data_IF_779935386036
#
_entry.id   IF_779935386036
#
_cell.length_a   1.000
_cell.length_b   1.000
_cell.length_c   1.000
_cell.angle_alpha   90.00
_cell.angle_beta   90.00
_cell.angle_gamma   90.00
#
_symmetry.space_group_name_H-M   'P 1'
#
loop_
_entity.id
_entity.type
_entity.pdbx_description
1 polymer ?
#
# COMPACT_ATOMS: atom_id res chain seq x y z
N UNK A 1 -5.92 22.65 0.97
CA UNK A 1 -7.29 23.52 1.46
C UNK A 1 -7.55 23.05 2.83
N UNK A 2 -8.09 23.33 3.62
CA UNK A 2 -7.93 23.48 5.46
C UNK A 2 -9.31 22.11 5.23
N UNK A 3 -8.91 21.21 5.11
CA UNK A 3 -10.58 20.58 5.98
C UNK A 3 -10.96 20.69 6.95
N UNK A 4 -12.41 20.79 6.97
CA UNK A 4 -12.67 21.06 8.67
C UNK A 4 -13.52 20.31 8.54
N UNK A 5 -14.03 20.08 9.69
CA UNK A 5 -15.39 19.12 10.41
C UNK A 5 -15.55 20.26 10.87
N UNK A 6 -17.32 20.14 10.94
CA UNK A 6 -18.26 21.54 12.00
C UNK A 6 -18.63 20.91 12.76
N UNK A 7 -18.62 21.04 14.04
CA UNK A 7 -19.30 20.57 15.02
C UNK A 7 -19.98 21.84 16.36
N UNK A 8 -21.51 21.48 15.90
CA UNK A 8 -22.34 22.11 16.56
C UNK A 8 -22.23 21.57 18.25
N UNK A 9 -21.72 22.93 19.33
CA UNK A 9 -21.96 22.66 20.58
C UNK A 9 -23.07 22.61 20.89
N UNK A 10 -24.19 22.01 21.45
CA UNK A 10 -25.04 22.49 22.20
C UNK A 10 -24.82 22.03 23.54
N UNK A 11 -25.90 22.75 24.60
CA UNK A 11 -25.78 22.65 26.22
C UNK A 11 -25.39 21.25 26.64
N UNK A 12 -25.74 20.21 25.88
CA UNK A 12 -25.52 18.81 26.47
C UNK A 12 -25.51 18.09 25.19
N UNK A 13 -25.29 18.52 24.31
CA UNK A 13 -24.75 17.15 23.17
C UNK A 13 -23.62 18.23 22.09
N UNK A 14 -22.89 17.45 21.75
CA UNK A 14 -22.06 17.94 20.57
C UNK A 14 -22.73 17.21 19.20
N UNK A 15 -23.35 18.08 18.20
CA UNK A 15 -23.78 17.30 16.72
C UNK A 15 -22.47 18.17 15.47
N UNK A 16 -22.03 16.61 15.17
CA UNK A 16 -21.08 16.38 13.67
C UNK A 16 -22.04 16.63 12.47
N UNK A 17 -21.79 18.35 11.90
CA UNK A 17 -22.58 18.26 10.72
C UNK A 17 -22.22 18.08 9.37
N UNK A 18 -20.93 18.06 9.03
CA UNK A 18 -20.45 17.46 7.93
C UNK A 18 -18.86 16.39 8.53
N UNK A 19 -19.49 15.02 8.51
CA UNK A 19 -18.25 14.14 8.64
C UNK A 19 -17.20 13.93 7.84
N UNK A 20 -15.57 14.60 8.04
CA UNK A 20 -14.89 14.43 6.98
C UNK A 20 -14.07 13.07 6.65
N UNK A 21 -13.80 12.25 5.66
CA UNK A 21 -13.01 11.32 5.59
C UNK A 21 -11.59 11.69 4.86
N UNK A 22 -10.56 11.68 5.99
CA UNK A 22 -9.13 12.20 5.62
C UNK A 22 -8.61 10.86 4.79
N UNK A 23 -7.88 10.90 3.78
CA UNK A 23 -6.35 10.59 3.14
C UNK A 23 -5.51 10.68 3.80
N UNK A 24 -4.13 9.93 3.71
CA UNK A 24 -3.05 10.06 4.09
C UNK A 24 -1.97 10.31 2.68
N UNK A 25 -1.93 11.64 2.86
CA UNK A 25 -0.92 12.28 1.56
C UNK A 25 -2.28 13.72 0.96
N UNK A 26 -3.28 14.12 1.47
CA UNK A 26 -3.89 15.36 1.82
C UNK A 26 -3.10 16.32 2.15
N UNK A 27 -3.06 17.76 1.39
CA UNK A 27 -2.05 18.73 1.89
C UNK A 27 -2.45 19.49 2.94
N UNK A 28 -3.72 19.33 3.07
CA UNK A 28 -4.35 20.00 4.87
C UNK A 28 -4.58 18.91 5.53
N UNK A 29 -4.05 19.67 6.65
CA UNK A 29 -3.96 19.11 8.14
C UNK A 29 -5.63 19.35 8.22
N UNK A 30 -6.24 18.34 9.13
CA UNK A 30 -7.77 18.16 9.29
C UNK A 30 -7.67 19.19 10.54
N UNK A 31 -8.64 19.74 10.61
CA UNK A 31 -9.44 20.67 11.25
C UNK A 31 -10.55 20.39 11.87
N UNK A 32 -10.56 20.33 13.35
CA UNK A 32 -12.15 21.02 13.88
C UNK A 32 -12.52 22.34 14.09
N UNK A 33 -13.73 22.56 13.89
CA UNK A 33 -14.16 23.88 13.57
C UNK A 33 -15.51 23.44 14.81
N UNK A 34 -15.14 24.28 15.96
CA UNK A 34 -16.57 24.06 17.06
C UNK A 34 -17.23 25.43 17.00
N UNK A 35 -18.57 25.55 16.90
CA UNK A 35 -19.63 26.25 17.26
C UNK A 35 -20.21 26.35 18.24
N UNK A 36 -19.89 27.18 19.32
CA UNK A 36 -21.24 27.18 20.87
C UNK A 36 -22.08 27.79 20.56
N UNK A 37 -23.48 27.14 19.95
CA UNK A 37 -24.38 27.18 20.38
C UNK A 37 -25.10 27.82 21.73
N UNK A 38 -24.73 27.18 22.80
CA UNK A 38 -24.67 27.75 24.10
C UNK A 38 -23.37 27.84 24.79
N UNK A 39 -23.18 28.93 25.37
CA UNK A 39 -21.94 29.35 25.99
C UNK A 39 -22.00 29.43 27.87
N UNK A 40 -22.72 28.39 28.23
CA UNK A 40 -22.64 27.74 29.05
C UNK A 40 -22.83 29.31 30.38
N UNK A 41 -23.61 30.13 30.14
CA UNK A 41 -24.17 31.36 31.21
C UNK A 41 -22.97 32.36 30.35
N UNK A 42 -22.10 32.58 29.98
CA UNK A 42 -21.09 33.51 29.43
C UNK A 42 -21.66 34.29 28.31
N UNK A 43 -21.13 35.54 28.10
CA UNK A 43 -21.52 36.30 26.93
C UNK A 43 -20.43 36.07 25.98
N UNK A 44 -19.15 35.89 25.96
CA UNK A 44 -18.18 35.02 25.69
C UNK A 44 -17.64 34.52 25.90
N UNK A 45 -16.34 33.24 25.15
CA UNK A 45 -15.40 32.14 25.16
C UNK A 45 -14.30 32.73 24.63
N UNK A 46 -14.09 33.93 24.15
CA UNK A 46 -12.94 34.05 23.61
C UNK A 46 -11.67 34.27 24.78
N UNK A 47 -10.34 33.70 24.63
CA UNK A 47 -9.98 34.01 25.48
C UNK A 47 -9.69 32.67 26.52
N UNK A 48 -10.65 31.62 26.63
CA UNK A 48 -10.83 30.74 27.15
C UNK A 48 -9.99 29.77 26.82
N UNK A 49 -9.77 28.32 27.69
CA UNK A 49 -8.92 27.48 27.06
C UNK A 49 -9.69 26.34 27.40
N UNK A 50 -9.93 25.11 25.83
CA UNK A 50 -10.08 24.24 25.62
C UNK A 50 -9.18 23.40 26.29
N UNK A 51 -8.97 22.00 27.06
CA UNK A 51 -8.11 20.77 27.00
C UNK A 51 -9.11 19.81 26.17
N UNK A 52 -8.18 19.41 25.11
CA UNK A 52 -8.48 18.43 24.42
C UNK A 52 -8.03 17.36 24.63
N UNK A 53 -8.61 16.10 24.55
CA UNK A 53 -7.60 14.75 25.01
C UNK A 53 -7.79 13.83 24.06
N UNK A 54 -6.90 13.06 23.24
CA UNK A 54 -7.63 12.10 22.12
C UNK A 54 -6.87 10.98 23.05
N UNK A 55 -7.86 10.02 23.04
CA UNK A 55 -8.06 8.84 23.63
C UNK A 55 -7.70 7.80 23.09
N UNK A 56 -6.95 7.34 22.90
CA UNK A 56 -6.24 6.29 21.98
C UNK A 56 -6.91 4.80 22.23
N UNK A 57 -7.27 3.79 21.00
CA UNK A 57 -7.42 2.66 21.53
C UNK A 57 -6.52 1.57 22.13
N UNK A 58 -5.21 2.07 22.02
CA UNK A 58 -4.26 1.52 23.12
C UNK A 58 -4.50 1.68 24.46
N UNK A 59 -5.02 2.45 24.88
CA UNK A 59 -5.62 3.06 26.47
C UNK A 59 -4.45 4.55 26.88
N UNK A 60 -3.52 4.65 25.68
CA UNK A 60 -2.79 5.28 26.17
C UNK A 60 -3.95 7.61 25.63
N UNK A 61 -3.35 8.43 25.67
CA UNK A 61 -3.78 9.44 25.43
C UNK A 61 -2.63 10.79 25.02
N UNK A 62 -2.87 11.42 23.83
CA UNK A 62 -2.44 12.63 23.87
C UNK A 62 -3.41 14.35 24.60
N UNK A 63 -2.84 14.64 25.23
CA UNK A 63 -3.44 16.34 25.56
C UNK A 63 -2.74 17.70 25.64
N UNK A 64 -3.77 17.92 24.40
CA UNK A 64 -3.16 19.82 24.24
C UNK A 64 -3.94 20.69 25.03
N UNK A 65 -3.68 22.00 24.89
CA UNK A 65 -4.40 22.77 25.40
C UNK A 65 -4.66 24.06 24.21
N UNK A 66 -6.14 24.00 23.60
CA UNK A 66 -6.33 25.40 22.65
C UNK A 66 -7.20 26.31 23.11
N UNK A 67 -6.55 27.46 22.56
CA UNK A 67 -7.08 29.14 23.22
C UNK A 67 -8.30 29.45 22.41
N UNK A 68 -9.31 29.59 22.66
CA UNK A 68 -10.57 30.20 21.93
C UNK A 68 -10.37 31.49 21.61
N UNK A 69 -10.22 31.53 20.24
CA UNK A 69 -9.85 32.66 19.90
C UNK A 69 -11.51 33.68 18.80
N UNK A 70 -12.18 33.05 18.94
CA UNK A 70 -13.72 33.42 18.44
C UNK A 70 -14.68 34.01 19.95
N UNK A 71 -15.54 34.92 19.42
CA UNK A 71 -16.66 34.96 20.54
C UNK A 71 -17.15 33.56 21.09
N UNK A 72 -17.32 33.08 20.48
CA UNK A 72 -18.50 31.46 20.36
C UNK A 72 -18.15 30.47 19.56
N UNK A 73 -16.55 30.58 18.89
CA UNK A 73 -16.20 30.04 17.78
C UNK A 73 -14.66 29.30 17.94
N UNK A 74 -14.20 28.20 17.54
CA UNK A 74 -12.93 28.15 17.76
C UNK A 74 -12.25 26.66 16.79
N UNK A 75 -11.13 26.98 15.65
CA UNK A 75 -10.95 26.31 14.86
C UNK A 75 -9.36 25.86 15.04
N UNK A 76 -9.01 24.63 15.45
CA UNK A 76 -8.11 23.85 15.39
C UNK A 76 -7.85 22.68 14.73
N UNK A 77 -6.01 22.75 14.69
CA UNK A 77 -5.87 21.08 14.34
C UNK A 77 -6.26 19.72 14.64
N UNK A 78 -6.77 18.89 14.16
CA UNK A 78 -6.58 17.65 14.79
C UNK A 78 -5.02 16.68 15.37
N UNK A 79 -5.04 16.32 16.72
CA UNK A 79 -3.61 15.88 16.81
C UNK A 79 -3.04 14.79 15.62
N UNK A 80 -1.89 14.60 15.57
CA UNK A 80 -1.64 13.90 14.44
C UNK A 80 -1.79 12.12 15.38
N UNK A 81 -1.93 11.93 16.19
CA UNK A 81 -1.81 10.63 17.07
C UNK A 81 -3.18 9.97 16.52
N UNK A 82 -4.26 10.38 16.22
CA UNK A 82 -5.55 9.92 15.63
C UNK A 82 -5.45 9.50 14.60
N UNK A 83 -4.54 9.50 13.61
CA UNK A 83 -4.09 8.93 12.13
C UNK A 83 -4.21 7.68 12.21
N UNK A 84 -4.11 6.21 13.22
CA UNK A 84 -3.97 5.25 13.33
C UNK A 84 -4.83 4.29 11.99
N UNK A 85 -3.88 3.57 11.15
CA UNK A 85 -4.72 2.71 10.15
C UNK A 85 -6.21 1.75 10.53
N UNK A 86 -7.23 2.14 9.80
CA UNK A 86 -8.53 1.56 10.16
C UNK A 86 -8.70 1.64 11.87
N UNK A 87 -8.33 2.79 12.58
CA UNK A 87 -8.48 2.86 13.60
C UNK A 87 -10.00 4.21 14.35
N UNK A 88 -10.19 4.10 15.27
CA UNK A 88 -11.07 4.95 15.98
C UNK A 88 -10.36 5.76 17.15
N UNK A 89 -10.71 6.66 17.28
CA UNK A 89 -9.75 7.98 18.67
C UNK A 89 -11.14 8.53 18.91
N UNK A 90 -10.99 8.57 20.49
CA UNK A 90 -12.06 9.71 21.23
C UNK A 90 -11.48 10.91 21.32
N UNK A 91 -12.26 11.81 20.96
CA UNK A 91 -11.59 13.41 21.32
C UNK A 91 -12.58 13.70 22.62
N UNK A 92 -11.74 13.78 23.44
CA UNK A 92 -12.96 14.65 24.61
C UNK A 92 -12.26 15.73 24.77
N UNK A 93 -12.98 17.25 25.35
CA UNK A 93 -13.00 18.34 24.94
C UNK A 93 -13.61 19.29 25.99
N UNK A 94 -12.13 19.51 27.17
CA UNK A 94 -12.93 20.08 28.33
C UNK A 94 -12.98 21.45 28.27
N UNK A 95 -13.60 22.64 28.53
CA UNK A 95 -14.11 24.15 28.58
C UNK A 95 -13.47 24.25 29.97
N UNK A 96 -12.15 25.31 30.31
CA UNK A 96 -11.53 25.37 31.60
C UNK A 96 -12.03 27.07 31.66
N UNK A 97 -12.61 27.54 32.63
CA UNK A 97 -12.95 29.00 32.77
C UNK A 97 -12.84 29.25 34.78
N UNK A 98 -11.43 29.06 34.96
CA UNK A 98 -11.16 29.37 35.94
C UNK A 98 -11.07 28.01 36.84
N UNK A 99 -11.62 27.71 37.88
CA UNK A 99 -11.58 26.47 38.75
C UNK A 99 -13.15 25.79 37.68
N UNK A 100 -13.57 26.56 37.55
CA UNK A 100 -14.77 25.71 36.52
C UNK A 100 -14.15 24.85 35.32
N UNK A 101 -14.88 23.63 35.19
CA UNK A 101 -14.86 22.66 34.26
C UNK A 101 -15.96 21.94 33.67
N UNK A 102 -16.03 22.31 31.98
CA UNK A 102 -17.00 21.98 31.39
C UNK A 102 -16.89 20.58 30.50
N UNK A 103 -17.12 19.28 30.36
CA UNK A 103 -17.21 18.39 29.56
C UNK A 103 -17.87 18.18 28.71
N UNK A 104 -17.16 18.57 27.38
CA UNK A 104 -18.66 18.26 26.32
C UNK A 104 -18.73 16.47 26.04
N UNK A 105 -20.03 15.99 24.97
CA UNK A 105 -19.62 15.29 24.99
C UNK A 105 -18.56 14.08 24.00
N UNK A 106 -17.77 12.95 23.74
CA UNK A 106 -16.88 12.78 23.27
C UNK A 106 -17.33 12.62 21.49
N UNK A 107 -16.57 13.15 20.88
CA UNK A 107 -16.47 13.31 19.14
C UNK A 107 -15.56 11.96 19.22
N UNK A 108 -15.89 11.24 17.89
CA UNK A 108 -15.54 10.09 17.80
C UNK A 108 -15.02 10.53 16.11
N UNK A 109 -13.43 10.17 16.26
CA UNK A 109 -12.76 10.22 15.13
C UNK A 109 -12.32 8.98 14.35
N UNK A 110 -12.56 8.84 13.46
CA UNK A 110 -12.55 7.37 12.74
C UNK A 110 -11.91 7.81 11.34
N UNK A 111 -10.77 6.91 10.99
CA UNK A 111 -9.55 6.94 10.10
C UNK A 111 -9.83 5.43 9.16
N UNK A 112 -9.64 5.29 7.94
CA UNK A 112 -9.70 4.41 7.16
C UNK A 112 -8.49 3.98 6.89
N UNK A 113 -8.03 2.78 6.75
CA UNK A 113 -6.68 2.35 5.54
C UNK A 113 -7.47 3.09 4.11
N UNK A 114 -5.98 3.49 3.82
CA UNK A 114 -5.07 3.41 3.11
C UNK A 114 -5.41 2.59 2.05
N UNK A 115 -6.55 2.50 1.12
CA UNK A 115 -6.11 1.75 -0.16
C UNK A 115 -5.27 1.71 -0.84
N UNK A 116 -4.42 0.68 -1.18
CA UNK A 116 -2.73 0.71 -1.47
C UNK A 116 -3.55 -0.02 -3.05
N UNK A 117 -3.63 1.46 -3.95
CA UNK A 117 -3.85 1.32 -5.15
C UNK A 117 -4.66 2.55 -5.96
N UNK A 118 -5.11 3.38 -5.05
CA UNK A 118 -5.57 5.00 -6.06
C UNK A 118 -4.45 6.15 -5.94
N UNK A 119 -4.01 5.89 -7.74
CA UNK A 119 -3.29 6.82 -7.52
C UNK A 119 -3.27 7.98 -7.56
N UNK A 120 -2.09 8.63 -6.94
CA UNK A 120 -2.19 9.97 -6.14
C UNK A 120 -2.35 10.94 -7.47
N UNK A 121 -3.61 11.53 -6.84
CA UNK A 121 -4.92 12.27 -7.94
C UNK A 121 -4.09 13.40 -7.73
N UNK A 122 -2.63 14.13 -7.84
CA UNK A 122 -1.72 14.93 -8.32
C UNK A 122 -1.74 15.23 -9.18
N UNK A 123 -2.10 15.99 -10.18
CA UNK A 123 -1.75 15.99 -11.59
C UNK A 123 -0.18 16.59 -11.83
N UNK A 124 0.32 17.34 -11.06
CA UNK A 124 1.10 18.24 -11.23
C UNK A 124 2.57 17.07 -11.10
N UNK A 125 2.30 16.32 -10.29
CA UNK A 125 3.33 15.13 -9.86
C UNK A 125 3.00 14.05 -10.70
N UNK A 126 2.07 13.66 -11.04
CA UNK A 126 2.34 12.76 -12.48
C UNK A 126 2.86 13.49 -13.64
N UNK A 127 2.29 14.73 -13.70
CA UNK A 127 3.51 15.18 -15.26
C UNK A 127 4.57 15.68 -14.82
N UNK A 128 5.34 15.25 -13.69
CA UNK A 128 6.53 15.93 -13.07
C UNK A 128 6.94 14.15 -12.70
N UNK A 129 6.75 13.35 -12.58
CA UNK A 129 6.90 12.07 -13.11
C UNK A 129 7.48 11.23 -14.23
N UNK A 130 5.96 11.76 -15.19
CA UNK A 130 5.95 11.29 -16.27
C UNK A 130 7.66 12.28 -17.45
N UNK A 131 7.21 13.74 -16.98
CA UNK A 131 8.61 14.50 -17.69
C UNK A 131 9.64 13.55 -17.40
N UNK A 132 9.68 13.49 -16.05
CA UNK A 132 11.27 12.71 -15.46
C UNK A 132 11.92 11.64 -15.87
N UNK A 133 10.61 10.36 -16.05
CA UNK A 133 10.56 9.47 -17.07
C UNK A 133 11.16 9.39 -18.26
N UNK A 134 10.49 10.44 -19.25
CA UNK A 134 11.01 10.84 -20.92
C UNK A 134 11.76 11.63 -20.86
N UNK A 135 12.36 12.37 -19.95
CA UNK A 135 13.70 13.00 -19.87
C UNK A 135 14.48 11.74 -20.25
N UNK A 136 14.96 10.98 -18.78
CA UNK A 136 15.92 9.63 -18.39
C UNK A 136 15.39 9.08 -19.62
N UNK A 137 14.36 8.52 -19.72
CA UNK A 137 14.32 7.58 -21.39
C UNK A 137 15.20 7.88 -22.29
N UNK A 138 15.08 9.02 -22.58
CA UNK A 138 15.36 9.96 -23.95
C UNK A 138 17.13 9.95 -23.97
N UNK A 139 17.51 10.26 -22.40
CA UNK A 139 19.22 9.98 -21.83
C UNK A 139 19.61 8.91 -21.83
N UNK A 140 18.92 7.99 -21.75
CA UNK A 140 19.51 6.18 -21.80
C UNK A 140 19.74 5.46 -23.26
N UNK A 141 18.62 6.07 -24.34
CA UNK A 141 18.26 5.98 -25.92
C UNK A 141 19.63 6.56 -26.06
N UNK A 142 19.39 8.17 -26.34
CA UNK A 142 21.06 8.29 -26.35
C UNK A 142 22.27 7.85 -26.10
N UNK A 143 22.32 7.87 -25.23
CA UNK A 143 23.89 6.79 -24.96
C UNK A 143 23.35 6.00 -25.37
N UNK A 144 22.78 5.02 -25.15
CA UNK A 144 22.69 3.51 -26.02
C UNK A 144 23.01 3.49 -27.92
N UNK A 145 22.62 4.76 -28.22
CA UNK A 145 23.30 4.77 -29.40
C UNK A 145 24.48 5.48 -29.74
N UNK A 146 25.07 6.26 -28.28
CA UNK A 146 26.09 6.47 -29.14
C UNK A 146 27.58 5.54 -28.96
N UNK A 147 27.03 4.67 -27.55
CA UNK A 147 27.83 3.51 -27.22
C UNK A 147 28.00 2.34 -28.47
N UNK A 148 26.72 1.77 -28.98
CA UNK A 148 26.56 1.19 -30.21
C UNK A 148 27.31 1.92 -31.44
N UNK A 149 27.58 3.05 -31.72
CA UNK A 149 28.40 3.98 -32.42
C UNK A 149 29.53 3.78 -32.30
N UNK A 150 30.66 3.89 -30.88
CA UNK A 150 32.00 3.49 -30.79
C UNK A 150 32.15 1.83 -30.53
N UNK A 151 31.29 1.17 -30.29
CA UNK A 151 31.55 -0.10 -30.08
C UNK A 151 31.49 -0.74 -31.79
N UNK A 152 30.46 -0.23 -32.81
CA UNK A 152 31.12 -0.43 -34.14
C UNK A 152 32.43 0.08 -34.88
N UNK A 153 32.59 1.26 -34.24
CA UNK A 153 33.94 1.99 -34.52
C UNK A 153 35.09 0.84 -34.23
N UNK A 154 35.04 0.71 -32.90
CA UNK A 154 36.07 -0.03 -32.11
C UNK A 154 36.18 -1.60 -32.79
N UNK A 155 34.95 -2.25 -33.16
CA UNK A 155 34.90 -3.70 -33.98
C UNK A 155 36.02 -3.53 -35.39
N UNK A 156 35.27 -2.34 -36.32
CA UNK A 156 35.84 -2.13 -37.71
C UNK A 156 37.38 -1.77 -37.27
N UNK A 157 37.67 -1.29 -36.24
CA UNK A 157 39.14 -0.71 -36.31
C UNK A 157 39.91 -2.12 -35.70
N UNK A 158 39.45 -2.94 -34.39
CA UNK A 158 40.06 -4.19 -34.47
C UNK A 158 40.06 -5.05 -36.12
N UNK A 159 38.94 -5.39 -36.44
CA UNK A 159 38.74 -6.19 -37.57
C UNK A 159 40.19 -5.57 -38.97
N UNK A 160 40.18 -4.36 -39.12
CA UNK A 160 41.70 -3.97 -39.52
C UNK A 160 42.87 -4.14 -39.61
N UNK A 161 42.80 -4.14 -37.90
CA UNK A 161 44.26 -4.62 -37.59
C UNK A 161 44.22 -6.29 -37.37
N UNK A 162 43.36 -7.03 -37.34
CA UNK A 162 42.86 -8.58 -37.39
C UNK A 162 42.91 -9.06 -39.03
N UNK A 163 42.89 -8.31 -40.07
CA UNK A 163 42.77 -8.21 -41.60
C UNK A 163 44.76 -8.28 -41.72
N UNK A 164 45.24 -9.77 -41.34
CA UNK A 164 46.60 -10.01 -42.06
C UNK A 164 46.54 -9.76 -43.54
N UNK A 165 47.91 -9.62 -43.77
CA UNK A 165 48.49 -8.93 -45.63
C UNK A 165 48.00 -10.45 -46.46
N UNK A 166 46.69 -10.04 -47.38
CA UNK A 166 46.59 -10.56 -48.66
C UNK A 166 47.89 -12.06 -48.88
N UNK A 167 47.90 -13.40 -47.92
CA UNK A 167 48.86 -13.96 -48.30
C UNK A 167 49.40 -13.77 -49.87
N UNK A 168 50.58 -14.08 -50.31
CA UNK A 168 50.90 -14.08 -52.00
C UNK A 168 50.42 -15.31 -52.13
N UNK A 169 49.49 -14.97 -53.73
CA UNK A 169 49.29 -15.68 -54.54
C UNK A 169 50.03 -17.04 -54.29
N UNK A 170 49.60 -18.18 -54.34
CA UNK A 170 50.27 -19.48 -54.36
C UNK A 170 50.56 -19.52 -55.53
N UNK A 171 51.64 -20.34 -55.61
CA UNK A 171 52.54 -20.61 -57.25
C UNK A 171 51.51 -21.65 -57.65
N UNK A 172 51.16 -21.72 -59.02
CA UNK A 172 50.14 -23.11 -59.22
C UNK A 172 50.41 -24.13 -59.12
N UNK A 173 49.66 -25.26 -58.48
CA UNK A 173 50.37 -26.20 -57.77
C UNK A 173 50.68 -27.48 -58.49
N UNK A 174 52.05 -27.94 -57.84
CA UNK A 174 52.49 -29.33 -58.65
C UNK A 174 51.69 -30.89 -58.21
N UNK A 175 51.52 -31.49 -58.92
CA UNK A 175 50.61 -32.80 -58.98
C UNK A 175 50.79 -33.22 -57.17
N UNK A 176 49.75 -33.91 -56.32
CA UNK A 176 49.94 -33.83 -55.06
C UNK A 176 50.61 -35.45 -55.04
N UNK A 177 50.92 -35.46 -54.06
CA UNK A 177 51.46 -36.52 -53.21
C UNK A 177 50.15 -36.86 -51.05
N UNK A 178 49.76 -37.46 -51.31
CA UNK A 178 48.98 -37.56 -50.19
C UNK A 178 49.28 -37.06 -48.87
N UNK A 179 48.05 -36.09 -48.08
CA UNK A 179 48.88 -35.04 -47.20
C UNK A 179 48.78 -35.95 -45.61
N UNK A 180 49.27 -35.69 -45.19
CA UNK A 180 49.48 -36.00 -43.98
C UNK A 180 48.27 -35.31 -42.97
N UNK A 181 47.26 -36.28 -41.65
CA UNK A 181 46.24 -35.28 -41.00
C UNK A 181 46.81 -34.48 -40.21
N UNK A 182 46.13 -33.29 -40.02
CA UNK A 182 46.45 -32.51 -39.33
C UNK A 182 46.24 -32.72 -37.81
N UNK A 183 46.99 -31.35 -37.07
CA UNK A 183 47.10 -31.67 -35.62
C UNK A 183 45.38 -31.12 -35.32
N UNK A 184 45.42 -31.74 -33.99
CA UNK A 184 44.13 -31.09 -33.32
C UNK A 184 44.34 -30.02 -32.78
N UNK A 185 43.20 -29.22 -33.06
CA UNK A 185 43.13 -27.78 -32.36
C UNK A 185 43.21 -27.48 -31.05
N UNK A 186 43.40 -27.01 -30.47
CA UNK A 186 43.21 -26.49 -28.92
C UNK A 186 42.53 -26.74 -28.37
N UNK A 187 42.37 -27.40 -27.18
CA UNK A 187 41.19 -27.25 -26.56
C UNK A 187 40.46 -25.81 -26.36
N UNK A 188 39.46 -25.91 -26.33
CA UNK A 188 38.14 -25.10 -25.91
C UNK A 188 38.25 -25.07 -24.52
N UNK A 189 38.10 -23.39 -23.90
CA UNK A 189 38.16 -22.55 -22.60
C UNK A 189 37.25 -23.37 -21.90
N UNK A 190 37.28 -23.36 -20.43
CA UNK A 190 36.23 -24.03 -19.69
C UNK A 190 35.24 -23.07 -19.71
N UNK A 191 33.78 -23.55 -19.94
CA UNK A 191 32.08 -22.99 -19.73
C UNK A 191 32.45 -22.35 -18.35
N UNK A 192 31.63 -21.17 -18.31
CA UNK A 192 31.15 -20.53 -17.45
C UNK A 192 30.56 -21.37 -16.39
N UNK A 193 30.02 -21.27 -15.15
CA UNK A 193 29.48 -21.87 -13.81
C UNK A 193 28.33 -21.08 -13.90
N UNK A 194 26.95 -21.69 -13.37
CA UNK A 194 25.69 -20.90 -12.97
C UNK A 194 25.74 -20.82 -11.52
N UNK A 195 25.01 -19.87 -11.39
CA UNK A 195 24.55 -19.11 -9.78
C UNK A 195 23.14 -18.92 -9.65
N UNK A 196 22.90 -19.28 -8.48
CA UNK A 196 21.40 -19.51 -8.19
C UNK A 196 21.37 -18.90 -6.48
N UNK A 197 19.94 -17.71 -6.37
CA UNK A 197 19.79 -17.37 -5.21
C UNK A 197 17.77 -17.69 -5.08
N UNK A 198 17.74 -17.81 -4.05
CA UNK A 198 16.37 -17.51 -3.48
C UNK A 198 15.67 -16.15 -3.11
N UNK A 199 14.56 -16.23 -3.76
CA UNK A 199 13.82 -14.86 -2.92
C UNK A 199 12.45 -15.43 -2.63
N UNK A 200 12.11 -15.92 -1.63
CA UNK A 200 10.59 -16.35 -1.00
C UNK A 200 10.72 -17.66 -2.33
N UNK A 201 9.49 -17.70 -2.62
CA UNK A 201 8.78 -19.17 -3.57
C UNK A 201 10.06 -19.09 -4.74
N UNK A 202 10.43 -17.76 -5.37
CA UNK A 202 10.97 -17.97 -6.67
C UNK A 202 12.70 -18.13 -6.68
N UNK A 203 12.93 -18.55 -7.09
CA UNK A 203 14.25 -19.03 -8.18
C UNK A 203 15.04 -18.51 -8.60
N UNK A 204 15.92 -17.57 -8.23
CA UNK A 204 16.78 -17.19 -9.69
C UNK A 204 17.96 -17.90 -9.79
N UNK A 205 18.27 -17.58 -11.27
CA UNK A 205 19.46 -18.06 -11.94
C UNK A 205 20.11 -17.16 -12.86
N UNK A 206 21.53 -16.95 -13.06
CA UNK A 206 22.51 -16.08 -13.55
C UNK A 206 23.56 -16.88 -13.88
N UNK A 207 24.19 -16.72 -14.98
CA UNK A 207 25.69 -17.03 -15.87
C UNK A 207 26.58 -16.40 -15.11
N UNK A 208 27.58 -17.15 -14.47
CA UNK A 208 29.02 -16.30 -14.05
C UNK A 208 29.32 -14.97 -14.70
N UNK A 209 29.29 -14.19 -13.97
CA UNK A 209 29.94 -12.38 -14.47
C UNK A 209 28.43 -11.72 -15.38
N UNK A 210 27.21 -12.42 -15.14
CA UNK A 210 26.24 -11.35 -16.35
C UNK A 210 25.86 -10.90 -14.64
N UNK A 211 25.02 -9.58 -14.74
CA UNK A 211 24.92 -8.40 -13.97
C UNK A 211 23.50 -8.59 -13.43
N UNK A 212 22.32 -9.58 -13.84
CA UNK A 212 21.29 -10.13 -13.38
C UNK A 212 20.70 -11.29 -13.00
N UNK A 213 20.05 -11.50 -12.25
CA UNK A 213 18.78 -12.98 -12.35
C UNK A 213 17.91 -12.57 -13.24
N UNK A 214 17.90 -14.39 -13.89
CA UNK A 214 16.08 -14.61 -14.42
C UNK A 214 15.50 -14.86 -13.09
N UNK A 215 14.39 -14.61 -12.64
CA UNK A 215 13.46 -15.11 -11.95
C UNK A 215 12.37 -15.68 -11.99
N UNK A 216 12.08 -17.60 -11.47
CA UNK A 216 10.63 -17.90 -11.40
C UNK A 216 10.09 -18.31 -10.55
N UNK A 217 9.07 -18.56 -10.09
CA UNK A 217 7.80 -18.95 -9.36
C UNK A 217 7.79 -20.25 -9.19
N UNK A 218 8.13 -20.80 -8.02
CA UNK A 218 8.14 -22.36 -8.48
C UNK A 218 6.58 -22.58 -7.27
N UNK A 219 6.18 -21.80 -6.47
CA UNK A 219 4.96 -21.83 -6.06
C UNK A 219 3.69 -22.35 -6.86
N UNK A 220 3.34 -23.88 -6.79
CA UNK A 220 1.99 -24.56 -7.42
C UNK A 220 0.70 -23.36 -6.73
N UNK A 221 -0.02 -24.06 -7.66
CA UNK A 221 -1.71 -23.31 -7.34
C UNK A 221 -2.28 -24.32 -6.00
N UNK A 222 -2.76 -23.58 -5.27
CA UNK A 222 -3.51 -24.32 -3.52
C UNK A 222 -4.03 -25.31 -4.43
N UNK A 223 -4.28 -26.78 -3.88
CA UNK A 223 -4.78 -27.69 -4.11
C UNK A 223 -6.24 -27.37 -4.08
N UNK A 224 -7.27 -27.80 -4.52
CA UNK A 224 -8.74 -28.04 -4.49
C UNK A 224 -8.97 -28.12 -3.02
N UNK A 225 -10.05 -27.66 -2.99
CA UNK A 225 -10.89 -27.37 -1.74
C UNK A 225 -11.74 -28.97 -1.35
N UNK A 226 -11.70 -29.92 -0.47
CA UNK A 226 -11.90 -31.32 -0.22
C UNK A 226 -13.47 -31.12 -0.43
N UNK A 227 -14.29 -32.51 -1.09
CA UNK A 227 -15.63 -32.84 -1.10
C UNK A 227 -16.50 -32.12 0.60
N UNK A 228 -18.09 -31.47 0.80
CA UNK A 228 -18.47 -31.47 1.51
C UNK A 228 -18.75 -33.05 2.37
N UNK A 229 -18.73 -33.15 3.70
CA UNK A 229 -18.92 -34.79 4.02
C UNK A 229 -20.11 -34.96 3.88
N UNK A 230 -20.99 -35.64 3.57
CA UNK A 230 -22.65 -36.40 3.64
C UNK A 230 -23.13 -36.11 4.46
N UNK A 231 -24.36 -35.23 4.29
CA UNK A 231 -25.78 -35.67 5.15
C UNK A 231 -25.57 -36.08 5.96
N UNK A 232 -25.90 -36.16 6.85
CA UNK A 232 -26.28 -36.74 8.40
C UNK A 232 -27.40 -37.44 8.11
N UNK A 233 -28.16 -38.64 8.49
CA UNK A 233 -29.19 -39.37 8.46
C UNK A 233 -30.27 -38.91 8.43
N UNK A 234 -31.66 -38.66 7.91
CA UNK A 234 -32.77 -37.84 8.57
C UNK A 234 -33.50 -38.57 9.92
N UNK A 235 -33.83 -37.38 10.80
CA UNK A 235 -34.10 -38.20 12.47
C UNK A 235 -35.12 -38.63 11.96
N UNK A 236 -36.05 -39.86 13.10
CA UNK A 236 -36.71 -40.67 13.19
C UNK A 236 -38.30 -39.68 12.99
N UNK A 237 -38.84 -39.98 12.56
CA UNK A 237 -40.60 -39.57 12.46
C UNK A 237 -41.12 -39.19 14.24
N UNK A 238 -41.35 -38.17 14.63
CA UNK A 238 -41.77 -38.74 16.12
C UNK A 238 -43.39 -38.97 15.77
N UNK A 239 -43.69 -40.02 17.15
CA UNK A 239 -44.75 -40.73 17.07
C UNK A 239 -46.12 -39.74 17.17
N UNK A 240 -46.91 -39.31 16.61
CA UNK A 240 -48.07 -38.25 17.09
C UNK A 240 -49.15 -39.30 17.38
N UNK A 241 -49.90 -38.55 18.48
CA UNK A 241 -51.12 -39.21 19.15
C UNK A 241 -52.09 -39.56 17.97
N UNK A 242 -52.37 -40.81 17.87
CA UNK A 242 -53.24 -41.68 16.93
C UNK A 242 -54.65 -41.69 17.14
N UNK A 243 -55.00 -41.14 18.48
CA UNK A 243 -56.50 -41.17 19.03
C UNK A 243 -56.46 -40.42 20.59
N UNK A 244 -57.27 -39.46 20.58
CA UNK A 244 -58.17 -38.53 21.79
C UNK A 244 -59.04 -38.82 22.13
N UNK A 245 -59.30 -39.81 22.93
CA UNK A 245 -60.97 -40.28 23.84
C UNK A 245 -61.47 -39.12 24.55
N UNK A 246 -62.96 -38.27 24.58
CA UNK A 246 -63.15 -37.72 25.23
C UNK A 246 -63.65 -38.05 26.40
N UNK A 247 -63.18 -37.06 27.94
CA UNK A 247 -64.02 -37.96 28.96
C UNK A 247 -64.58 -36.66 29.48
N UNK A 248 -65.86 -37.03 29.87
CA UNK A 248 -66.94 -35.36 30.14
C UNK A 248 -66.15 -35.00 31.24
N UNK A 249 -66.42 -33.25 31.71
CA UNK A 249 -65.94 -32.48 32.93
C UNK A 249 -64.27 -32.40 32.07
N UNK A 250 -63.86 -32.23 30.52
CA UNK A 250 -63.41 -31.25 30.27
C UNK A 250 -61.62 -31.66 30.56
N UNK A 251 -62.15 -33.33 30.15
CA UNK A 251 -60.53 -34.05 30.74
C UNK A 251 -60.24 -34.79 29.42
N UNK A 252 -58.79 -34.74 28.70
CA UNK A 252 -59.02 -35.71 27.85
C UNK A 252 -57.14 -36.28 28.26
N UNK A 253 -57.40 -37.84 27.71
CA UNK A 253 -56.58 -39.16 28.13
C UNK A 253 -56.02 -38.70 26.64
N UNK A 254 -54.41 -38.72 26.49
CA UNK A 254 -53.48 -39.16 25.17
C UNK A 254 -53.26 -40.61 25.63
#
# INVERSE_FOLDING_TARGET
MRHITNVLVHSNRCEVVDGHTFATGDKGLPHIHLQFLYMFGENSLQGKNLECKYLLPNGQYSAETVRITGKNEVTFPIHYSCFTVNGWTTLRITLINGSNRVTLEDIIIKTKETKLGEPFSNTQVEQAITQAIEVTTTSIRAEGETIKEELRNYIQKEKKNLKGDRGEKGNPGEKGSQGQRGETGPQGNPGKNLEFTWKGTELGVRKEGDWSYSYKDLKGPKGDKGEPGTRGPQGERGVGVTSVTPLNNNQVRL
#
